data_IF_109702118988
#
_entry.id   IF_109702118988
#
_cell.length_a   1.000
_cell.length_b   1.000
_cell.length_c   1.000
_cell.angle_alpha   90.00
_cell.angle_beta   90.00
_cell.angle_gamma   90.00
#
_symmetry.space_group_name_H-M   'P 1'
#
loop_
_entity.id
_entity.type
_entity.pdbx_description
1 polymer ?
#
# COMPACT_ATOMS: atom_id res chain seq x y z
N UNK A 1 -82.74 24.59 15.52
CA UNK A 1 -81.94 25.40 15.67
C UNK A 1 -80.57 24.17 15.40
N UNK A 2 -79.35 24.84 15.76
CA UNK A 2 -78.17 24.60 14.96
C UNK A 2 -77.62 23.60 14.66
N UNK A 3 -77.10 22.90 13.22
CA UNK A 3 -75.97 22.41 13.00
C UNK A 3 -74.31 22.36 13.43
N UNK A 4 -73.94 21.18 13.64
CA UNK A 4 -72.50 21.38 13.71
C UNK A 4 -72.07 20.10 13.34
N UNK A 5 -71.53 19.45 12.15
CA UNK A 5 -70.09 19.20 11.21
C UNK A 5 -69.72 18.22 12.00
N UNK A 6 -69.75 17.19 10.93
CA UNK A 6 -68.59 15.73 10.99
C UNK A 6 -67.55 16.03 10.42
N UNK A 7 -66.91 15.38 11.57
CA UNK A 7 -65.44 14.88 10.60
C UNK A 7 -64.90 13.54 11.24
N UNK A 8 -64.12 12.64 10.11
CA UNK A 8 -63.60 11.94 10.47
C UNK A 8 -62.53 11.93 10.49
N UNK A 9 -61.72 10.73 11.11
CA UNK A 9 -60.19 10.14 11.01
C UNK A 9 -60.14 9.04 10.00
N UNK A 10 -59.96 8.47 9.28
CA UNK A 10 -58.38 8.44 8.77
C UNK A 10 -58.05 7.35 9.14
N UNK A 11 -58.10 6.08 7.86
CA UNK A 11 -57.82 4.57 7.93
C UNK A 11 -56.04 4.77 8.19
N UNK A 12 -55.98 4.03 8.68
CA UNK A 12 -54.75 3.08 8.40
C UNK A 12 -53.97 2.79 6.97
N UNK A 13 -52.91 3.24 6.81
CA UNK A 13 -51.84 2.78 5.66
C UNK A 13 -50.49 2.67 6.67
N UNK A 14 -50.33 1.40 6.26
CA UNK A 14 -48.85 0.13 7.03
C UNK A 14 -48.35 0.91 5.48
N UNK A 15 -47.15 1.61 5.40
CA UNK A 15 -45.51 1.42 4.72
C UNK A 15 -44.45 0.77 5.14
N UNK A 16 -44.42 0.09 4.77
CA UNK A 16 -43.15 -0.49 4.47
C UNK A 16 -41.78 -0.05 3.72
N UNK A 17 -40.65 0.18 4.28
CA UNK A 17 -39.33 -0.22 3.73
C UNK A 17 -38.62 0.66 2.50
N UNK A 18 -38.03 1.44 2.24
CA UNK A 18 -36.71 1.78 1.69
C UNK A 18 -36.09 2.46 2.29
N UNK A 19 -34.93 1.88 3.10
CA UNK A 19 -33.74 2.83 3.32
C UNK A 19 -33.01 2.86 2.42
N UNK A 20 -32.86 3.58 1.32
CA UNK A 20 -31.41 3.46 0.24
C UNK A 20 -30.57 4.09 1.46
N UNK A 21 -29.69 3.70 1.86
CA UNK A 21 -28.60 3.99 2.13
C UNK A 21 -28.05 4.69 1.04
N UNK A 22 -27.50 5.54 1.11
CA UNK A 22 -26.73 6.34 0.16
C UNK A 22 -25.26 5.64 0.39
N UNK A 23 -24.60 4.54 -0.28
CA UNK A 23 -23.10 5.07 -1.14
C UNK A 23 -22.43 6.37 -1.21
N UNK A 24 -21.99 6.49 0.01
CA UNK A 24 -20.71 7.54 0.02
C UNK A 24 -19.59 7.20 -0.90
N UNK A 25 -19.87 7.26 -2.06
CA UNK A 25 -18.85 7.13 -2.97
C UNK A 25 -17.60 8.02 -2.49
N UNK A 26 -16.69 7.04 -2.70
CA UNK A 26 -15.11 7.71 -2.37
C UNK A 26 -15.08 8.87 -2.79
N UNK A 27 -14.72 10.19 -2.38
CA UNK A 27 -14.23 11.16 -2.95
C UNK A 27 -13.26 11.86 -3.89
N UNK A 28 -13.81 12.00 -5.21
CA UNK A 28 -13.38 12.28 -6.40
C UNK A 28 -12.87 13.71 -6.17
N UNK A 29 -11.24 14.45 -6.44
CA UNK A 29 -10.78 15.55 -6.89
C UNK A 29 -9.52 15.85 -5.61
N UNK A 30 -8.23 16.09 -5.67
CA UNK A 30 -7.26 15.77 -6.76
C UNK A 30 -5.93 15.74 -5.68
N UNK A 31 -5.51 14.63 -5.91
CA UNK A 31 -4.26 14.98 -4.90
C UNK A 31 -3.20 15.54 -5.86
N UNK A 32 -2.27 16.95 -5.63
CA UNK A 32 -1.64 17.74 -6.08
C UNK A 32 -0.83 17.21 -7.22
N UNK A 33 -1.41 17.52 -8.49
CA UNK A 33 -1.32 16.96 -9.61
C UNK A 33 -0.49 16.57 -10.16
N UNK A 34 -0.33 15.23 -10.60
CA UNK A 34 0.48 14.25 -10.86
C UNK A 34 0.02 13.73 -12.08
N UNK A 35 -0.61 13.91 -13.04
CA UNK A 35 -1.37 13.50 -13.92
C UNK A 35 -0.46 11.78 -15.20
N UNK A 36 -1.02 11.15 -14.43
CA UNK A 36 -0.59 10.04 -15.05
C UNK A 36 -1.20 9.80 -16.18
N UNK A 37 -2.24 10.03 -16.60
CA UNK A 37 -3.75 9.78 -17.61
C UNK A 37 -4.18 8.84 -16.83
N UNK A 38 -4.28 8.58 -15.49
CA UNK A 38 -5.33 7.54 -15.12
C UNK A 38 -6.15 8.52 -14.33
N UNK A 39 -7.83 8.50 -14.70
CA UNK A 39 -9.00 9.78 -14.78
C UNK A 39 -9.36 8.97 -13.44
N UNK A 40 -9.87 7.80 -13.15
CA UNK A 40 -10.32 6.68 -11.66
C UNK A 40 -9.52 6.20 -11.43
N UNK A 41 -9.76 5.77 -9.70
CA UNK A 41 -9.69 4.12 -9.56
C UNK A 41 -9.58 3.20 -10.03
N UNK A 42 -8.55 2.16 -10.62
CA UNK A 42 -8.85 0.85 -11.27
C UNK A 42 -9.51 0.19 -10.72
N UNK A 43 -10.37 -1.00 -11.69
CA UNK A 43 -11.46 -1.86 -11.31
C UNK A 43 -10.08 -2.67 -11.03
N UNK A 44 -10.98 -3.75 -10.14
CA UNK A 44 -10.27 -4.95 -9.43
C UNK A 44 -10.62 -5.83 -10.67
N UNK A 45 -9.34 -7.27 -10.93
CA UNK A 45 -9.65 -8.06 -11.90
C UNK A 45 -10.65 -8.77 -11.06
N UNK A 46 -12.01 -8.93 -11.46
CA UNK A 46 -12.68 -9.92 -11.07
C UNK A 46 -12.87 -11.79 -11.79
N UNK A 47 -11.75 -11.85 -12.26
CA UNK A 47 -11.97 -13.11 -12.86
C UNK A 47 -11.47 -13.86 -11.85
N UNK A 48 -12.76 -14.36 -10.81
CA UNK A 48 -12.53 -15.39 -9.94
C UNK A 48 -11.99 -16.67 -10.07
N UNK A 49 -10.89 -16.67 -10.45
CA UNK A 49 -10.56 -18.17 -10.35
C UNK A 49 -10.27 -19.18 -9.05
N UNK A 50 -10.57 -18.81 -8.53
CA UNK A 50 -10.60 -20.04 -7.28
C UNK A 50 -9.50 -19.97 -6.69
N UNK A 51 -8.90 -20.88 -5.56
CA UNK A 51 -8.02 -21.10 -4.63
C UNK A 51 -6.69 -21.49 -5.22
N UNK A 52 -7.21 -21.74 -6.94
CA UNK A 52 -5.44 -22.58 -7.40
C UNK A 52 -4.20 -21.52 -7.70
N UNK A 53 -3.19 -21.50 -7.05
CA UNK A 53 -1.88 -20.98 -7.09
C UNK A 53 -1.82 -20.28 -8.64
N UNK A 54 -1.78 -19.05 -8.66
CA UNK A 54 -1.86 -18.59 -10.19
C UNK A 54 -3.16 -18.67 -11.04
N UNK A 55 -3.92 -19.69 -10.90
CA UNK A 55 -4.92 -20.25 -11.54
C UNK A 55 -4.95 -19.61 -13.09
N UNK A 56 -3.71 -20.51 -13.70
CA UNK A 56 -3.60 -20.21 -15.16
C UNK A 56 -3.34 -18.30 -15.71
N UNK A 57 -3.42 -18.16 -15.17
CA UNK A 57 -3.21 -16.41 -15.54
C UNK A 57 -1.73 -16.11 -15.44
N UNK A 58 -1.10 -15.82 -16.79
CA UNK A 58 0.10 -15.00 -17.03
C UNK A 58 0.22 -13.60 -16.05
N UNK A 59 1.41 -13.64 -15.12
CA UNK A 59 1.30 -12.59 -14.63
C UNK A 59 2.54 -11.88 -15.46
N UNK A 60 2.60 -10.62 -15.18
CA UNK A 60 3.51 -9.50 -16.20
C UNK A 60 4.58 -10.38 -16.58
N UNK A 61 4.77 -10.44 -18.40
CA UNK A 61 5.96 -11.33 -18.91
C UNK A 61 7.26 -10.94 -18.76
N UNK A 62 8.09 -11.91 -18.33
CA UNK A 62 9.13 -12.00 -17.81
C UNK A 62 10.66 -11.29 -18.89
N UNK A 63 9.74 -11.21 -20.33
CA UNK A 63 10.56 -10.39 -21.21
C UNK A 63 10.26 -9.18 -21.49
N UNK A 64 9.51 -8.92 -20.70
CA UNK A 64 9.03 -7.23 -20.42
C UNK A 64 10.55 -6.26 -20.38
N UNK A 65 11.14 -5.36 -21.19
CA UNK A 65 11.65 -4.29 -21.27
C UNK A 65 11.15 -3.03 -19.84
N UNK A 66 12.02 -3.26 -18.58
CA UNK A 66 11.46 -2.62 -17.39
C UNK A 66 12.61 -1.94 -16.89
N UNK A 67 13.99 -1.48 -18.21
CA UNK A 67 15.06 -0.87 -17.47
C UNK A 67 14.94 0.73 -17.15
N UNK A 68 13.86 1.52 -17.46
CA UNK A 68 13.61 2.71 -16.92
C UNK A 68 12.50 2.77 -16.42
N UNK A 69 11.72 1.93 -16.28
CA UNK A 69 10.76 2.11 -15.13
C UNK A 69 10.20 1.14 -14.24
N UNK A 70 11.42 0.52 -14.14
CA UNK A 70 11.87 -0.29 -12.41
C UNK A 70 12.11 0.85 -11.14
N UNK A 71 11.11 0.23 -10.19
CA UNK A 71 11.09 0.78 -9.27
C UNK A 71 12.36 0.50 -8.15
N UNK A 72 12.46 -0.80 -8.20
CA UNK A 72 13.39 -1.51 -7.51
C UNK A 72 13.73 -2.57 -7.99
N UNK A 73 15.29 -3.02 -7.71
CA UNK A 73 15.87 -4.25 -8.57
C UNK A 73 15.39 -5.70 -7.65
N UNK A 74 14.80 -6.52 -8.35
CA UNK A 74 14.47 -7.85 -7.27
C UNK A 74 16.22 -8.45 -7.49
N UNK A 75 16.30 -9.08 -6.63
CA UNK A 75 18.12 -9.75 -5.68
C UNK A 75 17.29 -10.89 -5.02
N UNK A 76 16.02 -11.21 -4.47
CA UNK A 76 15.96 -12.68 -3.57
C UNK A 76 14.48 -12.62 -4.10
N UNK A 77 14.11 -14.17 -4.00
CA UNK A 77 12.97 -14.33 -4.36
C UNK A 77 12.29 -14.49 -2.44
N UNK A 78 10.68 -14.45 -2.45
CA UNK A 78 9.77 -14.75 -1.62
C UNK A 78 10.46 -16.36 -0.61
N UNK A 79 10.10 -17.56 -1.50
CA UNK A 79 10.70 -18.80 -0.59
C UNK A 79 12.57 -19.08 -0.43
N UNK A 80 13.38 -17.84 -0.63
CA UNK A 80 14.82 -18.17 -0.43
C UNK A 80 15.13 -18.29 1.20
N UNK A 81 15.52 -18.95 1.52
CA UNK A 81 16.13 -19.66 2.82
C UNK A 81 17.16 -20.07 2.88
N UNK A 82 18.18 -20.07 2.20
CA UNK A 82 19.56 -20.44 2.05
C UNK A 82 20.29 -19.15 1.28
N UNK A 83 19.99 -18.67 0.82
CA UNK A 83 20.66 -17.71 0.32
C UNK A 83 21.89 -16.59 0.61
N UNK A 84 22.77 -16.28 0.85
CA UNK A 84 23.39 -15.01 1.31
C UNK A 84 22.96 -14.15 1.50
N UNK A 85 21.76 -13.59 1.15
CA UNK A 85 20.66 -12.76 1.97
C UNK A 85 19.96 -13.26 2.55
N UNK A 86 19.73 -14.43 2.51
CA UNK A 86 18.27 -14.87 3.69
C UNK A 86 19.02 -15.00 4.73
N UNK A 87 20.21 -15.61 5.05
CA UNK A 87 21.15 -15.90 6.10
C UNK A 87 21.42 -14.38 6.48
N UNK A 88 21.29 -13.08 6.35
CA UNK A 88 21.56 -12.10 7.09
C UNK A 88 20.40 -11.95 7.92
N UNK A 89 20.82 -11.51 9.37
CA UNK A 89 20.02 -11.00 10.48
C UNK A 89 19.29 -9.89 9.68
N UNK A 90 17.73 -9.26 10.86
CA UNK A 90 16.98 -8.35 10.18
C UNK A 90 16.61 -7.99 11.48
N UNK A 91 15.51 -7.10 11.11
CA UNK A 91 14.62 -6.31 12.43
C UNK A 91 13.96 -6.76 13.07
N UNK A 92 13.35 -8.45 13.09
CA UNK A 92 12.71 -9.32 13.86
C UNK A 92 13.60 -10.71 13.58
N UNK A 93 14.49 -11.11 13.36
CA UNK A 93 14.49 -12.14 13.08
C UNK A 93 16.81 -11.98 13.22
N UNK A 94 17.53 -13.46 13.94
CA UNK A 94 18.68 -13.59 14.12
C UNK A 94 19.33 -14.01 12.70
N UNK A 95 20.37 -14.07 12.66
CA UNK A 95 21.36 -14.35 11.64
C UNK A 95 21.26 -16.20 11.46
N UNK A 96 20.74 -16.50 10.28
CA UNK A 96 21.17 -18.08 9.90
C UNK A 96 19.83 -18.66 10.86
N UNK A 97 18.30 -17.83 10.36
CA UNK A 97 17.36 -18.32 11.22
C UNK A 97 16.32 -18.90 10.48
N UNK A 98 16.66 -19.60 9.11
CA UNK A 98 16.22 -20.49 8.91
C UNK A 98 14.80 -20.36 7.83
N UNK A 99 14.50 -19.09 8.08
CA UNK A 99 13.47 -18.83 7.85
C UNK A 99 13.37 -17.79 6.14
N UNK A 100 11.95 -17.58 5.59
CA UNK A 100 12.24 -17.34 4.35
C UNK A 100 11.42 -16.28 4.25
N UNK A 101 11.05 -15.45 3.18
CA UNK A 101 10.80 -13.65 3.23
C UNK A 101 9.60 -13.52 3.85
N UNK A 102 8.52 -14.12 4.15
CA UNK A 102 7.00 -14.36 4.15
C UNK A 102 7.41 -14.70 5.72
N UNK A 103 8.20 -15.63 6.58
CA UNK A 103 7.79 -15.94 7.81
C UNK A 103 8.80 -14.56 8.48
N UNK A 104 9.45 -13.79 7.35
CA UNK A 104 10.87 -12.86 8.35
C UNK A 104 9.42 -11.65 7.86
N UNK A 105 8.67 -11.51 7.07
CA UNK A 105 7.67 -10.17 6.85
C UNK A 105 6.85 -10.49 8.30
N UNK A 106 6.05 -11.70 8.03
CA UNK A 106 5.37 -11.75 9.49
C UNK A 106 5.49 -11.50 10.79
N UNK A 107 7.03 -11.72 11.09
CA UNK A 107 8.11 -11.49 12.22
C UNK A 107 8.06 -10.18 12.62
N UNK A 108 8.15 -9.51 11.33
CA UNK A 108 8.66 -8.15 11.30
C UNK A 108 7.18 -7.11 11.82
N UNK A 109 6.32 -7.52 10.94
CA UNK A 109 5.09 -7.07 11.34
C UNK A 109 4.47 -6.95 12.84
N UNK A 110 4.83 -8.16 13.44
CA UNK A 110 3.94 -8.84 14.63
C UNK A 110 5.76 -8.27 15.78
N UNK A 111 6.83 -8.27 15.22
CA UNK A 111 7.52 -6.99 16.24
C UNK A 111 7.03 -5.45 16.50
N UNK A 112 6.38 -5.05 15.41
CA UNK A 112 6.14 -3.62 15.72
C UNK A 112 5.33 -3.26 17.05
N UNK A 113 5.84 -2.50 17.62
CA UNK A 113 5.03 -1.80 18.74
C UNK A 113 4.01 -1.12 18.71
N UNK A 114 2.86 -1.55 19.74
CA UNK A 114 1.67 -0.66 20.24
C UNK A 114 2.02 0.56 20.41
N UNK A 115 1.04 2.32 20.02
CA UNK A 115 1.03 2.82 20.36
C UNK A 115 -0.56 3.81 20.04
N UNK A 116 -0.15 4.54 21.25
CA UNK A 116 -1.77 5.44 20.72
C UNK A 116 -1.83 6.03 19.31
N UNK A 117 -2.87 5.90 18.81
CA UNK A 117 -2.67 6.56 17.22
C UNK A 117 -2.63 8.11 17.23
N UNK A 118 -1.65 8.35 16.24
CA UNK A 118 -1.47 9.68 16.25
C UNK A 118 -3.23 10.57 16.02
N UNK A 119 -3.32 11.31 16.79
CA UNK A 119 -4.60 12.33 17.78
C UNK A 119 -6.23 11.37 17.08
N UNK A 120 -5.88 10.38 17.51
CA UNK A 120 -6.94 9.13 17.45
C UNK A 120 -7.27 8.34 18.83
N UNK A 121 -8.70 8.01 18.90
CA UNK A 121 -8.71 7.27 19.75
C UNK A 121 -8.15 5.59 19.96
N UNK A 122 -8.09 5.48 19.09
CA UNK A 122 -7.29 3.55 18.32
C UNK A 122 -5.93 3.87 18.91
N UNK A 123 -5.34 1.94 19.04
CA UNK A 123 -4.28 1.77 19.10
C UNK A 123 -3.54 1.77 17.77
N UNK A 124 -2.41 1.89 17.60
CA UNK A 124 -1.74 1.61 16.10
C UNK A 124 -0.37 1.11 16.23
N UNK A 125 0.69 1.43 15.63
CA UNK A 125 1.71 0.68 15.38
C UNK A 125 3.01 1.66 15.39
N UNK A 126 4.23 1.58 16.37
CA UNK A 126 5.16 2.23 14.92
C UNK A 126 6.47 1.29 14.41
N UNK A 127 6.27 1.70 13.16
CA UNK A 127 6.90 1.55 11.83
C UNK A 127 8.44 1.36 12.42
N UNK A 128 9.50 0.59 12.31
CA UNK A 128 10.42 -0.01 12.36
C UNK A 128 11.04 -0.16 11.28
N UNK A 129 11.87 1.09 10.59
CA UNK A 129 12.99 0.73 9.24
C UNK A 129 14.39 -0.06 9.95
N UNK A 130 14.71 -0.83 8.49
CA UNK A 130 16.00 -1.53 8.65
C UNK A 130 17.06 -0.74 8.91
N UNK A 131 17.41 0.50 8.81
CA UNK A 131 18.48 1.99 9.44
C UNK A 131 17.65 2.05 10.97
N UNK A 132 16.81 1.32 11.80
CA UNK A 132 16.83 1.98 13.34
C UNK A 132 16.31 3.05 13.39
N UNK A 133 15.56 4.09 12.79
CA UNK A 133 14.50 5.02 12.32
C UNK A 133 13.32 4.43 12.98
N UNK A 134 12.33 4.68 13.70
CA UNK A 134 11.35 4.50 14.06
C UNK A 134 10.29 5.99 13.87
N UNK A 135 8.78 5.62 13.32
CA UNK A 135 8.43 6.54 13.36
C UNK A 135 6.45 6.16 13.67
N UNK A 136 5.50 6.70 13.92
CA UNK A 136 4.55 6.75 14.61
C UNK A 136 3.60 5.84 12.87
N UNK A 137 3.15 5.24 13.23
CA UNK A 137 2.33 4.34 11.17
C UNK A 137 1.39 6.11 10.80
N UNK A 138 1.64 6.11 9.55
CA UNK A 138 1.38 6.92 8.31
C UNK A 138 -0.52 6.69 9.03
N UNK A 139 -1.17 7.58 8.35
CA UNK A 139 -2.72 7.76 8.30
C UNK A 139 -2.88 7.19 7.18
N UNK A 140 -3.47 6.05 7.20
CA UNK A 140 -4.12 5.07 6.41
C UNK A 140 -5.50 4.52 6.72
N UNK A 141 -5.77 3.70 5.72
CA UNK A 141 -6.94 2.66 5.68
C UNK A 141 -6.42 1.44 5.74
N UNK A 142 -7.77 0.50 6.02
CA UNK A 142 -7.18 -0.56 6.76
C UNK A 142 -6.61 -1.51 5.53
N UNK A 143 -7.10 -1.01 4.10
CA UNK A 143 -6.12 -2.29 2.92
C UNK A 143 -5.35 -1.23 2.70
N UNK A 144 -4.88 0.12 2.53
CA UNK A 144 -3.80 0.86 2.63
C UNK A 144 -2.34 0.48 3.21
N UNK A 145 -2.65 0.62 4.72
CA UNK A 145 -1.62 -0.25 5.40
C UNK A 145 -1.09 -0.96 5.14
N UNK A 146 -1.79 -2.79 4.75
CA UNK A 146 -1.58 -3.74 4.35
C UNK A 146 -0.90 -3.93 2.80
N UNK A 147 -1.15 -2.84 1.81
CA UNK A 147 -0.46 -3.07 0.88
C UNK A 147 0.54 -1.85 1.28
N UNK A 148 0.34 -0.83 1.88
CA UNK A 148 1.77 -0.10 2.23
C UNK A 148 2.98 -0.88 3.19
N UNK A 149 2.68 -1.89 4.08
CA UNK A 149 3.36 -2.71 4.61
C UNK A 149 4.15 -3.99 3.64
N UNK A 150 3.41 -4.76 3.01
CA UNK A 150 3.96 -5.08 1.91
C UNK A 150 4.61 -5.05 0.54
N UNK A 151 4.37 -3.67 0.51
CA UNK A 151 5.23 -3.00 -0.40
C UNK A 151 6.78 -2.44 0.35
N UNK A 152 6.60 -2.10 1.38
CA UNK A 152 7.90 -1.60 1.97
C UNK A 152 8.88 -2.43 2.42
N UNK A 153 8.10 -3.59 3.09
CA UNK A 153 9.32 -4.51 3.31
C UNK A 153 9.88 -5.24 1.85
N UNK A 154 8.83 -5.57 0.79
CA UNK A 154 9.28 -5.90 -0.55
C UNK A 154 10.78 -5.08 -1.23
N UNK A 155 10.59 -3.89 -0.98
CA UNK A 155 11.33 -2.92 -1.38
C UNK A 155 12.96 -2.73 -0.48
N UNK A 156 12.64 -2.39 0.43
CA UNK A 156 14.03 -2.65 1.73
C UNK A 156 14.39 -4.43 1.31
N UNK A 157 13.82 -5.30 0.95
CA UNK A 157 14.47 -6.46 0.50
C UNK A 157 14.63 -7.04 -0.47
N UNK A 158 14.79 -5.95 -1.22
CA UNK A 158 14.69 -6.27 -3.27
C UNK A 158 13.90 -7.82 -3.25
N UNK A 159 12.49 -7.83 -3.23
CA UNK A 159 11.62 -8.82 -3.26
C UNK A 159 10.92 -8.85 -4.71
N UNK A 160 10.48 -9.48 -5.36
CA UNK A 160 9.46 -9.47 -6.10
C UNK A 160 8.02 -8.66 -5.79
N UNK A 161 7.40 -7.84 -6.31
CA UNK A 161 6.14 -7.40 -5.84
C UNK A 161 5.15 -6.94 -7.20
N UNK A 162 4.14 -7.29 -7.07
CA UNK A 162 3.28 -6.11 -7.72
C UNK A 162 1.68 -6.66 -7.29
N UNK A 163 0.74 -5.76 -7.61
CA UNK A 163 -0.76 -5.89 -7.19
C UNK A 163 -1.48 -5.95 -8.79
N UNK A 164 -1.83 -6.70 -9.11
CA UNK A 164 -2.82 -6.73 -10.78
C UNK A 164 -4.12 -5.91 -11.23
N UNK A 165 -4.38 -5.66 -11.63
CA UNK A 165 -5.98 -4.54 -11.46
C UNK A 165 -6.11 -4.42 -13.49
N UNK A 166 -7.25 -4.17 -13.52
CA UNK A 166 -7.75 -3.80 -14.98
C UNK A 166 -8.44 -2.77 -14.88
N UNK A 167 -8.16 -1.85 -15.96
CA UNK A 167 -8.53 -0.80 -17.62
C UNK A 167 -9.40 -1.48 -18.30
N UNK A 168 -10.43 -0.36 -19.36
CA UNK A 168 -10.92 -0.50 -20.36
C UNK A 168 -9.81 -1.22 -21.62
N UNK A 169 -8.53 -1.26 -21.17
CA UNK A 169 -7.56 -1.70 -22.23
C UNK A 169 -7.21 -3.02 -21.36
N UNK A 170 -7.50 -3.40 -20.39
CA UNK A 170 -7.16 -4.80 -20.00
C UNK A 170 -6.27 -5.09 -18.60
N UNK A 171 -5.54 -6.31 -18.49
CA UNK A 171 -4.86 -6.22 -17.41
C UNK A 171 -4.11 -5.39 -17.46
N UNK A 172 -3.42 -4.73 -15.90
CA UNK A 172 -2.57 -3.62 -15.90
C UNK A 172 -1.46 -4.27 -14.19
N UNK A 173 -0.64 -4.00 -14.13
CA UNK A 173 0.06 -4.50 -12.75
C UNK A 173 1.09 -3.29 -12.09
N UNK A 174 1.09 -3.01 -11.52
CA UNK A 174 1.75 -2.09 -10.83
C UNK A 174 2.82 -2.64 -9.36
N UNK A 175 3.43 -2.88 -9.70
CA UNK A 175 4.89 -3.48 -8.64
C UNK A 175 6.48 -3.10 -9.19
N UNK A 176 7.10 -3.68 -8.51
CA UNK A 176 8.82 -3.55 -8.67
C UNK A 176 9.24 -3.09 -9.78
N UNK A 177 8.15 -3.63 -10.82
CA UNK A 177 8.73 -3.25 -12.83
C UNK A 177 8.04 -1.48 -12.68
N UNK A 178 7.23 -1.02 -11.66
CA UNK A 178 6.60 -0.16 -12.14
C UNK A 178 4.96 -0.25 -12.84
N UNK A 179 4.32 0.83 -13.49
CA UNK A 179 2.89 0.31 -13.78
C UNK A 179 3.30 -0.13 -15.72
N UNK A 180 2.48 -1.26 -15.22
CA UNK A 180 2.84 -1.64 -16.88
C UNK A 180 1.26 -2.08 -17.43
N UNK A 181 0.83 -2.79 -18.75
CA UNK A 181 0.32 -3.54 -19.70
C UNK A 181 1.02 -4.73 -20.39
N UNK A 182 0.15 -5.21 -21.31
CA UNK A 182 0.83 -5.55 -22.25
C UNK A 182 1.47 -5.00 -23.27
N UNK A 183 0.86 -4.01 -23.01
CA UNK A 183 2.27 -2.70 -24.22
C UNK A 183 3.15 -2.57 -23.99
N UNK A 184 3.50 -2.41 -22.57
CA UNK A 184 4.70 -2.26 -21.92
C UNK A 184 4.27 -1.50 -20.89
N UNK A 185 5.08 0.31 -20.68
CA UNK A 185 4.69 0.98 -19.75
C UNK A 185 3.45 1.45 -19.86
N UNK A 186 2.78 1.44 -18.43
CA UNK A 186 1.14 1.90 -18.39
C UNK A 186 1.07 3.61 -18.78
N UNK A 187 0.45 3.95 -19.85
CA UNK A 187 0.04 5.48 -19.57
C UNK A 187 1.28 6.48 -19.81
N UNK A 188 1.20 7.69 -18.70
CA UNK A 188 2.41 8.45 -18.24
C UNK A 188 3.01 7.86 -17.02
N UNK A 189 2.56 6.75 -16.58
CA UNK A 189 3.21 6.78 -15.03
C UNK A 189 4.87 6.59 -15.18
N UNK A 190 5.73 7.28 -14.28
CA UNK A 190 6.91 7.62 -14.14
C UNK A 190 7.96 6.80 -14.93
N UNK A 191 9.06 6.87 -15.27
CA UNK A 191 10.12 6.58 -15.76
C UNK A 191 10.91 6.48 -14.54
N UNK A 192 10.77 5.88 -13.58
CA UNK A 192 11.43 6.04 -12.43
C UNK A 192 13.10 5.92 -12.10
N UNK A 193 13.77 5.19 -13.21
CA UNK A 193 15.31 5.14 -13.15
C UNK A 193 15.53 7.08 -13.04
N UNK A 194 14.73 7.11 -13.91
CA UNK A 194 15.43 9.12 -14.62
C UNK A 194 14.62 9.55 -13.87
N UNK A 195 13.69 9.71 -13.60
CA UNK A 195 12.83 10.56 -12.34
C UNK A 195 13.14 10.68 -11.29
N UNK A 196 13.61 10.04 -10.62
CA UNK A 196 13.51 9.71 -8.73
C UNK A 196 14.68 8.86 -8.76
N UNK A 197 15.72 9.30 -7.97
CA UNK A 197 16.85 8.96 -6.89
C UNK A 197 16.58 7.63 -6.24
N UNK A 198 17.52 6.68 -6.47
CA UNK A 198 18.03 5.62 -5.14
C UNK A 198 19.51 5.97 -4.33
N UNK A 199 18.90 5.58 -3.39
CA UNK A 199 20.47 6.64 -2.36
C UNK A 199 20.94 5.12 -2.03
N UNK A 200 19.87 4.28 -1.66
CA UNK A 200 20.07 2.81 -1.49
C UNK A 200 22.19 2.39 -0.95
N UNK A 201 22.46 2.25 -2.26
CA UNK A 201 23.90 2.35 -2.58
C UNK A 201 24.90 3.55 -2.18
N UNK A 202 24.73 4.34 -2.18
CA UNK A 202 25.61 5.49 -1.65
C UNK A 202 25.10 5.18 0.13
N UNK A 203 24.54 4.71 0.92
CA UNK A 203 24.52 4.47 2.10
C UNK A 203 24.74 2.88 2.74
N UNK A 204 24.79 2.13 1.24
CA UNK A 204 25.33 1.20 1.76
C UNK A 204 26.58 0.78 2.71
N UNK A 205 26.48 0.16 3.32
CA UNK A 205 27.93 -0.48 4.82
C UNK A 205 28.03 0.66 5.47
N UNK A 206 27.07 2.00 5.97
CA UNK A 206 27.35 2.63 6.63
C UNK A 206 26.72 2.15 8.05
N UNK A 207 26.73 2.91 9.49
CA UNK A 207 26.58 2.40 10.30
C UNK A 207 24.67 3.16 10.36
N UNK A 208 23.85 2.95 11.47
CA UNK A 208 22.57 3.52 11.35
C UNK A 208 22.60 5.02 11.39
N UNK A 209 23.21 5.40 12.78
CA UNK A 209 23.41 6.57 13.39
C UNK A 209 24.03 7.48 12.10
N UNK A 210 24.74 7.02 11.44
CA UNK A 210 25.41 7.81 10.20
C UNK A 210 24.34 8.08 9.01
N UNK A 211 23.53 6.82 8.62
CA UNK A 211 22.50 7.27 7.55
C UNK A 211 21.44 8.10 8.21
N UNK A 212 21.26 7.86 9.22
CA UNK A 212 19.70 8.87 9.89
C UNK A 212 20.45 9.95 10.42
N UNK A 213 21.74 10.69 10.32
CA UNK A 213 22.20 11.45 10.24
C UNK A 213 22.61 12.16 9.13
N UNK A 214 22.24 11.62 8.06
CA UNK A 214 22.37 11.87 7.01
C UNK A 214 21.29 11.78 6.15
N UNK A 215 20.22 11.52 6.50
CA UNK A 215 19.32 11.49 5.78
C UNK A 215 18.43 11.80 4.44
N UNK A 216 18.92 11.42 3.30
CA UNK A 216 18.68 12.23 2.00
C UNK A 216 16.84 12.49 2.07
N UNK A 217 16.63 14.03 1.49
CA UNK A 217 15.60 14.19 1.55
C UNK A 217 14.88 14.84 -0.29
N UNK A 218 13.75 14.05 -0.47
CA UNK A 218 13.48 14.72 -1.35
C UNK A 218 12.27 15.74 -1.26
N UNK A 219 12.28 16.93 -1.55
CA UNK A 219 11.53 17.98 -1.76
C UNK A 219 10.43 17.77 -2.23
N UNK A 220 10.47 17.26 -3.57
CA UNK A 220 9.07 16.80 -4.47
C UNK A 220 8.55 15.90 -4.02
N UNK A 221 8.72 14.90 -3.67
CA UNK A 221 8.44 13.87 -2.70
C UNK A 221 7.56 14.06 -1.52
N UNK A 222 8.13 15.12 -0.34
CA UNK A 222 7.86 15.90 0.58
C UNK A 222 6.95 16.34 0.78
N UNK A 223 6.17 17.22 -0.82
CA UNK A 223 5.43 18.33 -1.11
C UNK A 223 4.25 17.49 -1.02
N UNK A 224 4.07 16.31 -1.33
CA UNK A 224 3.07 15.32 -2.13
C UNK A 224 1.82 15.06 -1.04
N UNK A 225 1.03 13.79 -1.65
CA UNK A 225 -0.13 13.96 -0.71
C UNK A 225 -0.72 12.84 -1.61
N UNK A 226 -1.43 11.83 -0.56
CA UNK A 226 -1.80 10.63 -1.08
C UNK A 226 -3.40 10.62 -1.30
N UNK A 227 -4.32 11.24 -0.49
CA UNK A 227 -5.42 11.55 0.27
C UNK A 227 -5.82 13.13 0.84
N UNK A 228 -7.11 13.05 1.20
CA UNK A 228 -7.47 13.83 2.03
C UNK A 228 -7.29 13.18 3.14
N UNK A 229 -7.10 14.36 4.03
CA UNK A 229 -6.91 13.68 5.48
C UNK A 229 -5.61 12.99 5.96
N UNK A 230 -4.63 12.78 5.19
CA UNK A 230 -3.37 12.27 4.97
C UNK A 230 -2.42 13.37 6.25
N UNK A 231 -2.90 14.04 7.34
CA UNK A 231 -2.08 15.11 7.73
C UNK A 231 -1.42 14.19 8.55
N UNK A 232 -0.13 14.45 9.03
CA UNK A 232 0.84 13.49 9.91
C UNK A 232 1.38 14.63 10.95
N UNK A 233 1.29 15.38 11.71
CA UNK A 233 1.48 16.35 12.53
C UNK A 233 2.91 16.13 12.99
N UNK A 234 3.30 14.79 13.53
CA UNK A 234 4.28 14.48 13.75
C UNK A 234 5.24 14.32 13.02
N UNK A 235 5.12 14.40 12.16
CA UNK A 235 6.81 14.85 10.99
C UNK A 235 6.59 16.35 10.94
N UNK A 236 8.40 16.03 11.06
CA UNK A 236 9.24 17.86 11.77
C UNK A 236 9.57 17.96 9.90
N UNK A 237 10.23 19.21 10.33
CA UNK A 237 10.95 20.09 9.00
C UNK A 237 9.93 20.28 7.82
N UNK A 238 10.96 20.78 6.68
CA UNK A 238 10.28 21.22 5.74
C UNK A 238 9.49 19.80 5.08
N UNK A 239 8.03 20.32 4.31
CA UNK A 239 7.61 19.11 3.40
C UNK A 239 5.66 19.37 4.00
N UNK A 240 5.28 19.04 3.28
CA UNK A 240 3.41 19.27 3.56
C UNK A 240 3.08 18.01 4.75
N UNK A 241 3.87 17.44 5.52
CA UNK A 241 3.33 16.93 6.45
C UNK A 241 2.30 15.52 6.43
N UNK A 242 2.57 15.09 5.36
CA UNK A 242 1.59 14.08 4.59
C UNK A 242 1.96 12.81 3.49
N UNK A 243 1.58 12.16 3.21
CA UNK A 243 1.86 10.87 2.62
C UNK A 243 3.18 10.72 2.22
N UNK A 244 3.54 11.83 1.38
CA UNK A 244 4.73 11.90 0.31
C UNK A 244 5.75 11.90 1.58
N UNK A 245 5.77 12.94 2.60
CA UNK A 245 6.76 13.91 3.58
C UNK A 245 7.34 12.09 4.16
N UNK A 246 5.93 11.42 4.74
CA UNK A 246 6.63 10.43 5.57
C UNK A 246 7.07 9.41 4.73
N UNK A 247 6.84 9.11 3.63
CA UNK A 247 7.35 8.44 2.48
C UNK A 247 8.47 8.51 2.00
N UNK A 248 9.27 10.11 2.06
CA UNK A 248 10.26 10.59 1.94
C UNK A 248 11.37 9.75 2.94
N UNK A 249 10.54 9.80 4.65
CA UNK A 249 11.12 9.75 5.58
C UNK A 249 11.67 8.06 5.83
N UNK A 250 11.53 7.24 5.33
CA UNK A 250 11.27 5.73 5.69
C UNK A 250 11.57 5.05 4.05
N UNK A 251 12.55 5.58 2.97
CA UNK A 251 12.40 5.31 2.16
C UNK A 251 14.05 5.85 1.38
N UNK A 252 15.29 5.11 1.62
CA UNK A 252 16.71 5.57 0.97
C UNK A 252 16.19 5.43 -0.68
N UNK A 253 15.22 4.62 -1.47
CA UNK A 253 15.11 4.54 -2.54
C UNK A 253 13.69 5.33 -2.69
N UNK A 254 14.03 6.79 -2.99
CA UNK A 254 12.87 7.48 -3.25
C UNK A 254 11.72 7.22 -4.67
N UNK A 255 12.52 6.76 -5.43
CA UNK A 255 11.39 6.18 -6.34
C UNK A 255 10.45 5.15 -5.71
N UNK A 256 10.52 4.50 -4.61
CA UNK A 256 9.66 3.45 -3.89
C UNK A 256 8.64 4.32 -2.80
N UNK A 257 8.78 5.73 -2.44
CA UNK A 257 8.35 7.09 -2.37
C UNK A 257 6.88 7.30 -2.90
N UNK A 258 7.59 7.77 -4.29
CA UNK A 258 6.75 7.97 -5.35
C UNK A 258 6.12 7.23 -5.76
N UNK A 259 6.33 5.41 -5.94
CA UNK A 259 5.53 4.80 -6.30
C UNK A 259 4.48 4.46 -5.13
N UNK A 260 4.55 4.46 -4.03
CA UNK A 260 3.74 3.99 -2.67
C UNK A 260 2.42 5.10 -3.23
N UNK A 261 2.68 6.41 -3.51
CA UNK A 261 1.59 7.50 -3.56
C UNK A 261 1.13 6.73 -4.94
N UNK A 262 1.56 6.52 -6.22
CA UNK A 262 0.77 5.83 -6.99
C UNK A 262 -0.08 4.73 -6.84
N UNK A 263 0.59 3.76 -5.94
CA UNK A 263 -0.24 2.49 -5.91
C UNK A 263 -1.83 2.69 -4.52
N UNK A 264 -1.55 3.49 -3.64
CA UNK A 264 -2.37 4.32 -2.85
C UNK A 264 -3.30 4.74 -2.93
N UNK A 265 -3.34 6.26 -4.18
CA UNK A 265 -3.68 6.57 -4.77
C UNK A 265 -4.70 6.33 -6.05
N UNK A 266 -4.36 4.86 -6.38
CA UNK A 266 -5.17 4.22 -7.28
C UNK A 266 -5.60 2.72 -7.09
N UNK A 267 -4.75 1.88 -6.09
CA UNK A 267 -5.73 0.99 -5.27
C UNK A 267 -6.03 0.96 -3.77
N UNK A 268 -7.20 0.36 -3.72
CA UNK A 268 -8.15 -0.29 -2.92
C UNK A 268 -8.28 -1.38 -2.52
N UNK A 269 -9.40 -1.47 -1.22
CA UNK A 269 -9.71 -2.49 -0.76
C UNK A 269 -10.34 -3.75 -1.45
N UNK A 270 -10.88 -3.27 -2.62
CA UNK A 270 -11.54 -4.03 -3.64
C UNK A 270 -10.29 -4.89 -4.46
N UNK A 271 -9.25 -4.21 -5.01
CA UNK A 271 -8.02 -4.46 -5.70
C UNK A 271 -7.66 -5.63 -4.80
N UNK A 272 -7.25 -5.21 -3.37
CA UNK A 272 -6.47 -5.77 -2.47
C UNK A 272 -7.32 -7.50 -2.26
N UNK A 273 -8.78 -7.47 -2.02
CA UNK A 273 -9.36 -8.33 -2.25
C UNK A 273 -9.86 -9.28 -3.19
N UNK A 274 -9.19 -9.28 -4.65
CA UNK A 274 -9.20 -9.83 -5.87
C UNK A 274 -8.73 -10.89 -5.59
N UNK A 275 -8.83 -12.28 -6.12
CA UNK A 275 -8.17 -13.23 -5.88
C UNK A 275 -6.71 -13.16 -6.54
N UNK A 276 -6.62 -12.06 -7.66
CA UNK A 276 -5.43 -11.98 -8.21
C UNK A 276 -4.10 -11.47 -7.52
N UNK A 277 -5.04 -11.10 -6.56
CA UNK A 277 -3.98 -10.07 -5.25
C UNK A 277 -3.76 -10.81 -3.70
N UNK A 278 -5.01 -11.89 -3.71
CA UNK A 278 -4.76 -12.79 -2.57
C UNK A 278 -4.30 -14.36 -2.93
N UNK A 279 -4.07 -14.71 -4.22
CA UNK A 279 -3.49 -16.23 -4.38
C UNK A 279 -2.38 -16.74 -3.28
N UNK A 280 -1.70 -16.08 -2.80
CA UNK A 280 -1.06 -16.69 -1.71
C UNK A 280 -1.70 -16.71 -0.64
N UNK A 281 -2.40 -16.57 0.02
CA UNK A 281 -3.19 -17.33 1.48
C UNK A 281 -4.34 -17.94 1.20
N UNK A 282 -3.62 -18.83 1.91
CA UNK A 282 -4.79 -20.16 2.53
C UNK A 282 -5.40 -20.14 3.48
N UNK A 283 -6.55 -19.58 3.53
CA UNK A 283 -7.86 -19.21 4.30
C UNK A 283 -7.34 -19.40 5.65
N UNK A 284 -7.08 -20.92 6.13
CA UNK A 284 -6.34 -21.38 7.70
C UNK A 284 -4.77 -21.01 7.84
N UNK A 285 -4.43 -20.42 7.06
CA UNK A 285 -3.12 -19.49 7.28
C UNK A 285 -3.12 -18.33 7.27
N UNK A 286 -3.85 -17.48 7.09
CA UNK A 286 -3.95 -15.70 7.29
C UNK A 286 -3.75 -15.70 8.54
N UNK A 287 -2.72 -14.64 8.53
CA UNK A 287 -2.13 -14.10 9.98
C UNK A 287 -2.70 -13.07 9.69
N UNK A 288 -2.67 -12.14 10.95
CA UNK A 288 -2.71 -10.55 11.04
C UNK A 288 -1.33 -9.96 9.93
N UNK A 289 -1.76 -9.14 9.02
CA UNK A 289 -0.74 -8.85 7.83
C UNK A 289 -0.50 -9.43 6.75
N UNK A 290 -1.77 -9.95 6.38
CA UNK A 290 -1.87 -10.95 4.95
C UNK A 290 -2.63 -10.13 3.99
N UNK A 291 -3.56 -9.70 4.51
CA UNK A 291 -4.74 -9.17 3.85
C UNK A 291 -5.42 -7.44 5.12
N UNK A 292 -5.80 -8.33 6.07
CA UNK A 292 -6.10 -7.30 7.05
C UNK A 292 -4.80 -7.13 8.07
N UNK A 293 -4.39 -6.05 8.54
CA UNK A 293 -3.79 -5.77 9.24
C UNK A 293 -4.36 -6.14 10.56
N UNK A 294 -3.99 -6.55 11.99
CA UNK A 294 -5.14 -6.72 12.59
C UNK A 294 -5.71 -5.44 13.43
N UNK A 295 -6.71 -4.83 12.67
CA UNK A 295 -7.52 -3.53 13.41
C UNK A 295 -7.49 -3.47 14.53
N UNK A 296 -6.51 -3.37 15.74
CA UNK A 296 -6.61 -3.15 17.35
C UNK A 296 -7.76 -1.86 17.69
N UNK A 297 -8.96 -2.51 16.99
CA UNK A 297 -10.25 -1.79 17.63
C UNK A 297 -10.67 -2.61 19.06
N UNK A 298 -11.45 -2.07 19.79
CA UNK A 298 -12.37 -2.58 21.07
C UNK A 298 -13.25 -2.98 20.74
#
# INVERSE_FOLDING_TARGET
MLSRFRKLPLHLLLTLVLALGTFTACSEDAAGDDDWGIDTAIEPDEERLGKADSAGTAGPPASADVSDTVVWEVKNQWEDRGTTEAKKSGMAWPANSGLNWDEKYALWVASMGLTPGWETSYQSFILKTPWGKELPAPRLECAEVAMFLRVTFASWYNLPFYLQAVDASGKIWFGHMGARNAAGRYKTTPLYKTAYRDHTTKFAGKSNDYIIANWPKDDVLRSRVVGDGDTMTFLTGSGAQRGGHYFDEIFLNKRVGHFMRLILTYFGSVNLSSSMNTYNLKPESIQPGDVLLERWQR
#
